data_IF_265875911582
#
_entry.id   IF_265875911582
#
_cell.length_a   1.000
_cell.length_b   1.000
_cell.length_c   1.000
_cell.angle_alpha   90.00
_cell.angle_beta   90.00
_cell.angle_gamma   90.00
#
_symmetry.space_group_name_H-M   'P 1'
#
loop_
_entity.id
_entity.type
_entity.pdbx_description
1 polymer ?
#
# COMPACT_ATOMS: atom_id res chain seq x y z
N UNK A 1 -37.51 47.18 2.66
CA UNK A 1 -37.43 45.96 2.09
C UNK A 1 -36.15 44.97 1.82
N UNK A 2 -35.05 45.97 2.10
CA UNK A 2 -33.45 45.45 2.13
C UNK A 2 -33.39 44.56 2.87
N UNK A 3 -34.26 44.82 4.33
CA UNK A 3 -33.64 43.32 5.55
C UNK A 3 -33.73 42.41 5.15
N UNK A 4 -35.63 42.12 3.99
CA UNK A 4 -35.74 40.51 3.85
C UNK A 4 -35.07 40.56 2.61
N UNK A 5 -34.33 40.73 1.68
CA UNK A 5 -33.66 39.92 1.15
C UNK A 5 -32.42 39.20 1.33
N UNK A 6 -31.44 40.02 2.75
CA UNK A 6 -30.33 39.59 3.51
C UNK A 6 -30.74 38.12 4.22
N UNK A 7 -31.75 37.70 4.89
CA UNK A 7 -32.01 37.08 5.15
C UNK A 7 -32.70 35.71 4.50
N UNK A 8 -33.32 35.72 3.27
CA UNK A 8 -33.06 34.82 2.52
C UNK A 8 -31.88 34.23 1.50
N UNK A 9 -31.25 34.93 1.64
CA UNK A 9 -29.65 34.63 1.01
C UNK A 9 -29.24 33.55 2.38
N UNK A 10 -29.42 34.45 3.79
CA UNK A 10 -28.53 33.05 4.82
C UNK A 10 -28.91 31.83 4.61
N UNK A 11 -30.53 32.01 4.76
CA UNK A 11 -31.24 30.53 4.91
C UNK A 11 -30.75 29.56 3.86
N UNK A 12 -30.25 30.60 2.59
CA UNK A 12 -30.18 29.63 1.38
C UNK A 12 -28.74 28.97 1.28
N UNK A 13 -27.83 29.73 1.82
CA UNK A 13 -26.81 29.76 1.82
C UNK A 13 -26.45 28.39 2.96
N UNK A 14 -27.25 28.53 4.09
CA UNK A 14 -27.31 27.82 5.49
C UNK A 14 -27.54 26.56 4.95
N UNK A 15 -28.40 26.17 4.19
CA UNK A 15 -28.82 24.87 3.58
C UNK A 15 -28.75 24.71 2.62
N UNK A 16 -27.28 25.07 1.61
CA UNK A 16 -26.42 24.81 0.90
C UNK A 16 -25.41 24.19 1.63
N UNK A 17 -24.63 24.60 2.84
CA UNK A 17 -23.76 24.14 3.61
C UNK A 17 -23.90 23.32 4.22
N UNK A 18 -25.44 22.74 4.74
CA UNK A 18 -25.76 21.59 5.40
C UNK A 18 -25.85 20.72 4.44
N UNK A 19 -26.71 20.95 2.64
CA UNK A 19 -27.01 19.88 2.01
C UNK A 19 -25.12 19.45 1.38
N UNK A 20 -24.44 20.28 1.11
CA UNK A 20 -22.85 19.58 0.96
C UNK A 20 -22.28 18.93 2.20
N UNK A 21 -22.65 19.30 3.32
CA UNK A 21 -21.71 18.46 4.59
C UNK A 21 -22.58 17.14 5.01
N UNK A 22 -23.64 17.29 4.47
CA UNK A 22 -24.20 15.96 4.73
C UNK A 22 -24.48 15.21 3.84
N UNK A 23 -24.54 15.28 2.30
CA UNK A 23 -24.57 14.41 1.18
C UNK A 23 -23.13 13.53 0.84
N UNK A 24 -22.16 14.91 0.67
CA UNK A 24 -20.54 14.19 0.85
C UNK A 24 -20.15 13.34 1.65
N UNK A 25 -20.60 13.63 2.75
CA UNK A 25 -19.83 12.42 4.01
C UNK A 25 -19.96 11.24 4.10
N UNK A 26 -21.31 10.85 3.25
CA UNK A 26 -22.00 9.07 3.86
C UNK A 26 -21.26 8.69 2.21
N UNK A 27 -21.08 9.11 1.29
CA UNK A 27 -20.47 8.60 0.12
C UNK A 27 -19.13 8.03 0.16
N UNK A 28 -18.39 9.21 0.63
CA UNK A 28 -16.79 9.42 1.45
C UNK A 28 -16.69 8.20 2.26
N UNK A 29 -17.41 8.44 3.49
CA UNK A 29 -17.48 7.53 4.41
C UNK A 29 -17.01 6.08 4.42
N UNK A 30 -18.26 5.90 3.70
CA UNK A 30 -18.01 4.27 2.73
C UNK A 30 -17.02 3.74 1.85
N UNK A 31 -16.30 4.83 0.94
CA UNK A 31 -15.42 4.68 0.10
C UNK A 31 -13.79 4.73 0.52
N UNK A 32 -13.68 5.22 1.51
CA UNK A 32 -12.73 5.20 2.89
C UNK A 32 -12.56 3.93 3.66
N UNK A 33 -13.75 3.45 4.29
CA UNK A 33 -13.53 2.26 4.89
C UNK A 33 -13.25 1.01 3.87
N UNK A 34 -13.50 1.02 2.44
CA UNK A 34 -13.30 0.02 1.61
C UNK A 34 -11.99 0.32 1.19
N UNK A 35 -11.61 1.60 0.86
CA UNK A 35 -9.96 1.64 0.62
C UNK A 35 -8.81 0.89 1.72
N UNK A 36 -9.05 0.65 3.08
CA UNK A 36 -8.72 0.59 4.09
C UNK A 36 -8.46 -0.80 3.88
N UNK A 37 -9.98 -1.20 4.18
CA UNK A 37 -10.05 -2.75 4.09
C UNK A 37 -9.40 -3.12 2.70
N UNK A 38 -9.44 -2.67 1.47
CA UNK A 38 -8.26 -3.04 0.51
C UNK A 38 -7.02 -2.68 0.86
N UNK A 39 -6.36 -1.81 1.63
CA UNK A 39 -5.36 -1.56 1.18
C UNK A 39 -4.69 -2.43 2.14
N UNK A 40 -5.48 -3.29 3.11
CA UNK A 40 -4.89 -4.16 4.59
C UNK A 40 -5.15 -5.82 3.76
N UNK A 41 -6.17 -5.45 3.09
CA UNK A 41 -6.69 -6.95 2.66
C UNK A 41 -5.36 -7.28 1.31
N UNK A 42 -5.51 -6.17 0.22
CA UNK A 42 -4.22 -6.19 -0.25
C UNK A 42 -2.62 -6.68 0.13
N UNK A 43 -2.55 -6.59 0.85
CA UNK A 43 -1.23 -6.67 1.93
C UNK A 43 -1.32 -8.20 2.71
N UNK A 44 -2.32 -8.55 3.21
CA UNK A 44 -3.11 -9.66 3.56
C UNK A 44 -2.65 -11.06 2.12
N UNK A 45 -3.07 -10.11 1.15
CA UNK A 45 -3.27 -10.98 -0.46
C UNK A 45 -1.94 -11.04 -1.40
N UNK A 46 -1.32 -10.31 -0.76
CA UNK A 46 0.53 -9.98 -1.85
C UNK A 46 1.06 -11.66 -1.05
N UNK A 47 1.36 -12.25 -2.21
CA UNK A 47 2.19 -13.60 -2.21
C UNK A 47 3.72 -13.26 -2.94
N UNK A 48 4.03 -12.51 -3.94
CA UNK A 48 4.91 -12.27 -4.74
C UNK A 48 5.17 -10.94 -5.07
N UNK A 49 6.75 -10.22 -4.48
CA UNK A 49 6.99 -9.32 -5.21
C UNK A 49 8.13 -9.44 -6.24
N UNK A 50 8.42 -9.37 -7.71
CA UNK A 50 9.56 -9.63 -8.50
C UNK A 50 9.76 -8.28 -9.11
N UNK A 51 10.97 -8.48 -9.73
CA UNK A 51 11.42 -7.28 -10.52
C UNK A 51 12.36 -8.36 -11.82
N UNK A 52 11.88 -8.38 -12.86
CA UNK A 52 12.95 -8.95 -14.20
C UNK A 52 13.58 -7.42 -14.84
N UNK A 53 14.75 -7.72 -14.81
CA UNK A 53 15.50 -7.16 -16.09
C UNK A 53 14.94 -7.50 -17.19
N UNK A 54 14.73 -6.73 -17.78
CA UNK A 54 14.22 -6.69 -19.27
C UNK A 54 15.26 -6.78 -20.37
N UNK A 55 16.96 -6.30 -20.04
CA UNK A 55 17.78 -6.72 -21.09
C UNK A 55 17.57 -8.76 -21.91
N UNK A 56 17.85 -9.06 -19.77
CA UNK A 56 17.96 -10.65 -20.61
C UNK A 56 16.64 -11.37 -20.10
N UNK A 57 15.27 -11.15 -19.53
CA UNK A 57 14.59 -11.53 -18.80
C UNK A 57 14.60 -12.62 -17.22
N UNK A 58 15.45 -12.14 -16.59
CA UNK A 58 15.97 -12.45 -15.82
C UNK A 58 15.57 -11.79 -14.65
N UNK A 59 15.25 -12.51 -13.65
CA UNK A 59 14.57 -12.10 -12.34
C UNK A 59 16.05 -10.94 -11.00
N UNK A 60 15.92 -10.33 -11.27
CA UNK A 60 17.14 -9.49 -10.57
C UNK A 60 16.63 -9.47 -8.72
N UNK A 61 15.51 -9.26 -8.63
CA UNK A 61 15.05 -9.02 -7.08
C UNK A 61 13.62 -10.04 -6.69
N UNK A 62 13.37 -10.69 -5.65
CA UNK A 62 12.33 -11.17 -5.41
C UNK A 62 12.05 -11.21 -4.07
N UNK A 63 10.84 -11.04 -3.60
CA UNK A 63 10.47 -10.92 -2.14
C UNK A 63 8.81 -11.76 -1.94
N UNK A 64 9.09 -12.54 -1.44
CA UNK A 64 7.69 -13.45 -1.05
C UNK A 64 7.52 -13.66 0.25
N UNK A 65 6.06 -13.59 0.30
CA UNK A 65 5.13 -13.58 1.55
C UNK A 65 4.13 -14.45 1.78
N UNK A 66 4.84 -15.36 2.67
CA UNK A 66 3.66 -16.15 3.47
C UNK A 66 4.88 -18.00 2.90
N UNK A 67 3.75 -18.84 2.65
CA UNK A 67 5.23 -20.43 2.94
C UNK A 67 5.10 -20.87 1.45
N UNK A 68 4.45 -20.33 0.33
CA UNK A 68 4.15 -20.84 -0.89
C UNK A 68 5.45 -20.26 -1.75
N UNK A 69 6.25 -20.90 -2.33
CA UNK A 69 7.35 -21.27 -3.53
C UNK A 69 7.20 -21.24 -4.72
N UNK A 70 7.46 -20.39 -5.16
CA UNK A 70 7.04 -19.95 -6.52
C UNK A 70 8.52 -19.54 -7.41
N UNK A 71 8.51 -20.44 -8.56
CA UNK A 71 9.77 -21.11 -9.44
C UNK A 71 9.86 -19.81 -10.37
N UNK A 72 10.65 -18.60 -9.85
CA UNK A 72 10.84 -17.12 -10.28
C UNK A 72 11.16 -17.25 -11.62
N UNK A 73 11.75 -18.45 -12.24
CA UNK A 73 12.56 -18.83 -13.85
C UNK A 73 11.42 -19.04 -14.55
N UNK A 74 10.44 -20.54 -14.46
CA UNK A 74 9.53 -20.54 -14.62
C UNK A 74 8.26 -19.26 -14.98
N UNK A 75 8.43 -17.91 -14.08
CA UNK A 75 7.24 -17.63 -14.39
C UNK A 75 7.74 -16.14 -15.19
N UNK A 76 9.26 -16.25 -14.68
CA UNK A 76 9.78 -14.93 -15.61
C UNK A 76 9.57 -15.54 -17.50
N UNK A 77 10.15 -16.87 -17.66
CA UNK A 77 10.49 -17.58 -18.85
C UNK A 77 8.62 -17.54 -19.04
N UNK A 78 7.78 -17.83 -18.84
CA UNK A 78 6.05 -17.95 -19.09
C UNK A 78 5.79 -16.42 -19.39
N UNK A 79 5.92 -15.24 -18.70
CA UNK A 79 5.80 -13.96 -19.40
C UNK A 79 6.72 -13.50 -20.23
N UNK A 80 8.01 -13.99 -20.40
CA UNK A 80 8.19 -13.50 -21.89
C UNK A 80 7.98 -14.25 -23.22
N UNK A 81 7.40 -15.36 -22.78
CA UNK A 81 6.77 -15.98 -24.25
C UNK A 81 5.33 -15.66 -24.17
N UNK A 82 4.70 -15.35 -23.21
CA UNK A 82 3.42 -14.10 -23.92
C UNK A 82 3.66 -13.51 -24.54
N UNK A 83 4.64 -12.32 -23.92
CA UNK A 83 5.28 -11.31 -24.37
C UNK A 83 5.36 -11.26 -26.21
N UNK A 84 6.22 -12.20 -26.60
CA UNK A 84 6.85 -12.58 -27.77
C UNK A 84 5.34 -13.02 -28.56
N UNK A 85 4.35 -13.67 -28.02
CA UNK A 85 3.69 -14.24 -28.75
C UNK A 85 2.57 -13.37 -29.72
N UNK A 86 2.21 -12.34 -28.02
CA UNK A 86 1.44 -11.15 -28.16
C UNK A 86 2.11 -10.34 -29.65
N UNK A 87 3.57 -10.19 -29.81
CA UNK A 87 3.68 -9.39 -30.39
C UNK A 87 3.97 -10.13 -31.61
N UNK A 88 3.19 -11.30 -32.34
CA UNK A 88 3.24 -11.83 -33.04
C UNK A 88 2.12 -11.74 -33.93
N UNK A 89 1.01 -11.96 -32.93
CA UNK A 89 -0.46 -12.23 -33.24
C UNK A 89 -0.85 -10.46 -33.71
N UNK A 90 0.09 -9.39 -33.01
CA UNK A 90 -0.41 -8.11 -33.90
C UNK A 90 -1.30 -7.59 -32.58
N UNK A 91 -0.83 -7.92 -30.94
CA UNK A 91 -1.46 -7.20 -30.22
C UNK A 91 -1.16 -5.97 -29.77
N UNK A 92 -1.36 -4.97 -29.85
CA UNK A 92 -0.75 -3.71 -29.27
C UNK A 92 -1.14 -3.51 -28.17
N UNK A 93 0.11 -3.87 -27.31
CA UNK A 93 -0.46 -3.51 -25.37
C UNK A 93 0.74 -4.94 -25.05
N UNK A 94 1.53 -4.21 -23.50
CA UNK A 94 1.90 -4.94 -22.99
C UNK A 94 1.38 -5.83 -21.79
N UNK A 95 1.68 -6.97 -21.63
CA UNK A 95 1.07 -7.85 -20.73
C UNK A 95 1.24 -7.19 -19.39
N UNK A 96 -0.60 -6.74 -18.98
CA UNK A 96 -0.97 -5.92 -17.89
C UNK A 96 -1.02 -7.24 -16.59
N UNK A 97 -2.37 -8.08 -16.69
CA UNK A 97 -2.55 -8.97 -15.45
C UNK A 97 -3.10 -9.95 -16.35
N UNK A 98 -2.35 -10.88 -15.60
CA UNK A 98 -2.43 -12.37 -15.73
C UNK A 98 -3.68 -12.87 -14.77
N UNK A 99 -4.55 -13.56 -14.97
CA UNK A 99 -5.35 -14.67 -13.90
C UNK A 99 -5.01 -16.22 -14.11
N UNK A 100 -4.95 -16.62 -12.78
CA UNK A 100 -5.58 -18.00 -12.95
C UNK A 100 -5.90 -18.59 -11.74
N UNK A 101 -6.89 -18.90 -11.98
CA UNK A 101 -8.21 -19.05 -10.63
C UNK A 101 -8.38 -18.28 -9.47
N UNK A 102 -7.84 -18.49 -8.59
CA UNK A 102 -7.60 -17.13 -7.39
C UNK A 102 -6.46 -15.99 -7.92
N UNK A 103 -5.26 -16.78 -8.36
CA UNK A 103 -4.34 -15.91 -8.22
C UNK A 103 -4.80 -14.71 -9.23
N UNK A 104 -3.51 -13.77 -9.10
CA UNK A 104 -4.31 -12.35 -10.01
C UNK A 104 -2.44 -11.92 -9.94
N UNK A 105 -2.15 -11.95 -11.17
CA UNK A 105 -0.77 -11.29 -11.36
C UNK A 105 -0.56 -9.94 -11.91
N UNK A 106 -0.21 -8.93 -11.07
CA UNK A 106 0.07 -7.82 -12.06
C UNK A 106 1.02 -7.07 -12.43
N UNK A 107 1.03 -6.68 -13.62
CA UNK A 107 2.82 -6.16 -14.22
C UNK A 107 3.06 -4.66 -14.56
N UNK A 108 3.78 -4.28 -14.10
CA UNK A 108 4.31 -3.06 -14.32
C UNK A 108 5.48 -2.69 -15.25
N UNK A 109 5.13 -2.00 -16.54
CA UNK A 109 6.36 -2.10 -17.09
C UNK A 109 7.32 -0.69 -16.88
N UNK A 110 8.28 -0.68 -16.79
CA UNK A 110 9.77 0.15 -16.39
C UNK A 110 10.23 0.24 -17.75
N UNK A 111 11.18 1.53 -17.58
CA UNK A 111 12.21 1.22 -19.11
C UNK A 111 13.80 -0.01 -19.01
N UNK A 112 13.88 -0.21 -18.26
CA UNK A 112 14.89 -1.61 -17.93
C UNK A 112 14.34 -2.44 -17.03
N UNK A 113 13.58 -2.26 -16.40
CA UNK A 113 12.91 -3.19 -15.75
C UNK A 113 11.29 -3.81 -15.98
N UNK A 114 10.78 -4.85 -15.43
CA UNK A 114 9.55 -5.15 -15.24
C UNK A 114 9.18 -5.39 -13.91
N UNK A 115 8.10 -5.12 -13.18
CA UNK A 115 7.99 -5.14 -11.92
C UNK A 115 6.64 -5.92 -11.76
N UNK A 116 6.38 -6.33 -10.74
CA UNK A 116 5.38 -7.57 -10.83
C UNK A 116 5.06 -8.16 -9.65
N UNK A 117 3.64 -7.81 -9.08
CA UNK A 117 2.86 -8.41 -7.77
C UNK A 117 2.65 -9.51 -8.47
N UNK A 118 1.99 -10.50 -7.06
CA UNK A 118 1.12 -11.68 -7.08
C UNK A 118 0.51 -11.47 -6.17
N UNK A 119 -1.21 -11.76 -6.41
CA UNK A 119 -1.73 -11.65 -4.97
C UNK A 119 -2.83 -13.02 -5.19
N UNK A 120 -3.74 -13.45 -4.20
CA UNK A 120 -4.23 -15.01 -4.17
C UNK A 120 -5.84 -13.90 -4.88
N UNK A 121 -5.87 -12.87 -4.81
CA UNK A 121 -7.09 -12.20 -5.11
C UNK A 121 -7.04 -11.25 -5.56
N UNK A 122 -8.40 -10.74 -6.23
CA UNK A 122 -8.20 -9.42 -7.46
C UNK A 122 -7.46 -8.28 -6.43
N UNK A 123 -6.35 -7.59 -6.88
CA UNK A 123 -5.60 -6.27 -6.37
C UNK A 123 -6.28 -5.00 -6.35
N UNK A 124 -5.93 -4.13 -5.01
CA UNK A 124 -6.96 -3.15 -5.63
C UNK A 124 -6.34 -2.15 -6.19
N UNK A 125 -7.36 -0.52 -6.70
CA UNK A 125 -6.37 0.14 -7.20
C UNK A 125 -4.86 0.99 -6.97
N UNK A 126 -5.08 0.35 -5.49
CA UNK A 126 -3.75 0.91 -4.26
C UNK A 126 -2.60 0.10 -4.73
N UNK A 127 -3.19 -1.31 -5.03
CA UNK A 127 -1.44 -2.10 -5.21
C UNK A 127 -1.31 -1.80 -6.94
N UNK A 128 -2.07 -1.31 -7.11
CA UNK A 128 -1.39 -1.23 -8.50
C UNK A 128 -0.62 0.08 -8.83
N UNK A 129 -1.16 1.30 -7.77
CA UNK A 129 -0.61 2.08 -7.71
C UNK A 129 0.81 2.45 -6.96
N UNK A 130 1.09 1.14 -6.08
CA UNK A 130 1.82 1.01 -5.28
C UNK A 130 3.09 0.27 -6.20
N UNK A 131 2.87 -0.36 -6.87
CA UNK A 131 3.45 -1.23 -8.06
C UNK A 131 4.31 -0.57 -9.05
N UNK A 132 3.35 0.70 -9.51
CA UNK A 132 3.66 2.08 -10.51
C UNK A 132 5.10 2.64 -9.71
N UNK A 133 4.83 3.06 -8.16
CA UNK A 133 5.63 3.67 -7.51
C UNK A 133 6.84 2.94 -7.47
N UNK A 134 6.81 1.77 -7.09
CA UNK A 134 7.75 1.33 -6.34
C UNK A 134 8.72 1.09 -7.87
N UNK A 135 8.69 0.46 -8.96
CA UNK A 135 9.34 0.23 -10.19
C UNK A 135 9.45 1.61 -10.67
N UNK A 136 9.22 2.98 -10.15
CA UNK A 136 9.92 3.92 -10.75
C UNK A 136 10.92 4.29 -9.91
N UNK A 137 10.33 4.00 -8.46
CA UNK A 137 11.53 4.46 -7.79
C UNK A 137 12.83 3.29 -7.38
N UNK A 138 12.65 1.90 -7.88
CA UNK A 138 13.71 0.62 -8.13
C UNK A 138 14.27 1.54 -9.51
N UNK A 139 14.27 1.93 -10.91
CA UNK A 139 14.70 2.63 -11.57
C UNK A 139 15.71 3.47 -11.35
N UNK A 140 15.21 4.52 -10.26
CA UNK A 140 16.00 5.42 -10.22
C UNK A 140 17.04 5.24 -9.26
N UNK A 141 16.56 4.40 -8.27
CA UNK A 141 17.79 3.86 -7.35
C UNK A 141 18.67 3.05 -7.67
N UNK A 142 18.59 2.35 -8.60
CA UNK A 142 19.81 1.54 -9.44
C UNK A 142 19.93 1.65 -10.51
N UNK A 143 20.05 2.97 -11.35
CA UNK A 143 19.71 3.55 -12.59
C UNK A 143 21.19 3.40 -13.06
N UNK A 144 22.18 3.31 -12.31
CA UNK A 144 23.79 2.98 -12.75
C UNK A 144 23.63 1.67 -13.13
N UNK A 145 23.51 1.02 -11.94
CA UNK A 145 23.70 -0.87 -12.01
C UNK A 145 23.06 -1.07 -13.50
N UNK A 146 21.74 -0.51 -13.57
CA UNK A 146 20.49 -1.13 -14.50
C UNK A 146 21.19 -1.11 -15.91
N UNK A 147 22.23 -0.03 -16.55
CA UNK A 147 22.51 0.15 -17.60
C UNK A 147 23.78 -0.60 -17.94
N UNK A 148 24.34 -1.04 -17.55
CA UNK A 148 25.64 -1.50 -17.49
C UNK A 148 25.85 -3.15 -16.49
N UNK A 149 24.38 -4.12 -15.94
CA UNK A 149 24.02 -4.63 -15.41
C UNK A 149 25.44 -6.12 -15.76
N UNK A 150 25.93 -6.43 -14.94
CA UNK A 150 26.78 -7.71 -15.89
C UNK A 150 26.30 -9.12 -15.45
N UNK A 151 24.78 -8.79 -14.46
CA UNK A 151 24.51 -10.17 -14.29
C UNK A 151 24.57 -10.51 -12.16
N UNK A 152 25.64 -9.63 -11.76
CA UNK A 152 25.02 -9.67 -10.12
C UNK A 152 23.91 -8.89 -9.64
N UNK A 153 23.21 -9.76 -8.90
CA UNK A 153 21.90 -9.66 -7.90
C UNK A 153 22.48 -9.13 -6.84
N UNK A 154 23.48 -8.93 -6.22
CA UNK A 154 23.61 -8.63 -4.71
C UNK A 154 23.06 -6.90 -4.68
N UNK A 155 23.87 -6.05 -5.39
CA UNK A 155 23.50 -4.79 -5.40
C UNK A 155 21.39 -4.29 -4.93
N UNK A 156 20.57 -5.66 -5.72
CA UNK A 156 19.30 -5.44 -5.77
C UNK A 156 18.47 -5.37 -4.73
N UNK A 157 19.81 -6.41 -3.23
CA UNK A 157 19.01 -7.17 -2.51
C UNK A 157 18.45 -6.52 -1.33
N UNK A 158 19.06 -4.69 -1.63
CA UNK A 158 18.86 -3.60 -0.79
C UNK A 158 17.20 -3.18 -1.14
N UNK A 159 16.35 -3.71 -2.22
CA UNK A 159 15.56 -3.13 -2.73
C UNK A 159 14.34 -3.37 -1.81
N UNK A 160 14.84 -4.25 -0.57
CA UNK A 160 13.58 -4.51 0.51
C UNK A 160 13.14 -3.46 1.27
N UNK A 161 13.77 -2.94 1.34
CA UNK A 161 13.59 -0.82 1.59
C UNK A 161 12.41 -0.22 0.41
N UNK A 162 12.72 -0.41 -0.65
CA UNK A 162 11.82 0.13 -1.55
C UNK A 162 10.81 -0.82 -1.32
N UNK A 163 10.58 -2.18 -0.98
CA UNK A 163 9.14 -2.79 -1.47
C UNK A 163 8.38 -2.67 0.10
N UNK A 164 8.62 -2.47 1.68
CA UNK A 164 8.84 -1.67 2.72
C UNK A 164 7.91 -0.55 2.57
N UNK A 165 8.61 0.55 1.79
CA UNK A 165 8.01 1.79 1.94
C UNK A 165 6.85 1.89 0.71
N UNK A 166 6.97 1.66 -0.31
CA UNK A 166 6.12 1.36 -1.92
C UNK A 166 4.80 0.42 -1.16
N UNK A 167 4.63 -0.68 -0.49
CA UNK A 167 3.74 -1.59 -0.06
C UNK A 167 3.24 -1.16 1.18
N UNK A 168 3.76 -0.68 1.86
CA UNK A 168 3.91 -0.43 3.22
C UNK A 168 3.78 -1.75 4.35
N UNK A 169 4.47 -3.13 3.51
CA UNK A 169 4.09 -4.40 4.37
C UNK A 169 4.92 -4.30 5.39
N UNK A 170 5.57 -3.60 6.13
CA UNK A 170 5.64 -3.29 7.65
C UNK A 170 4.23 -3.21 8.66
N UNK A 171 3.17 -3.31 7.78
CA UNK A 171 1.73 -2.87 8.42
C UNK A 171 1.20 -4.27 8.22
N UNK A 172 2.38 -5.22 8.08
CA UNK A 172 0.96 -6.82 8.41
C UNK A 172 1.36 -7.53 9.76
N UNK A 173 2.75 -6.73 9.76
CA UNK A 173 3.52 -7.85 10.92
C UNK A 173 3.00 -7.60 12.16
N UNK A 174 3.06 -8.16 13.58
CA UNK A 174 2.67 -7.78 14.59
C UNK A 174 4.01 -6.54 15.22
N UNK A 175 3.34 -5.44 15.75
CA UNK A 175 3.88 -5.05 16.46
C UNK A 175 4.31 -4.56 17.96
N UNK A 176 4.87 -4.11 18.31
CA UNK A 176 5.16 -3.67 19.37
C UNK A 176 5.12 -2.01 19.86
N UNK A 177 5.01 -1.35 21.05
CA UNK A 177 4.68 -0.06 21.11
C UNK A 177 6.12 0.28 22.04
N UNK A 178 7.06 1.10 21.24
CA UNK A 178 8.06 1.40 21.39
C UNK A 178 7.94 2.90 22.52
N UNK A 179 7.36 3.16 22.34
CA UNK A 179 6.91 4.53 23.35
C UNK A 179 6.34 4.67 24.38
N UNK A 180 7.39 5.09 25.33
CA UNK A 180 7.24 4.45 27.34
C UNK A 180 6.31 5.93 27.49
N UNK A 181 6.37 6.93 26.52
CA UNK A 181 5.11 7.90 27.40
C UNK A 181 6.36 9.36 27.67
N UNK A 182 7.80 9.36 26.86
CA UNK A 182 8.54 10.79 26.46
C UNK A 182 7.84 11.41 25.61
N UNK A 183 8.55 12.64 25.58
CA UNK A 183 7.82 13.66 24.76
C UNK A 183 6.95 14.17 24.69
N UNK A 184 5.45 14.11 25.19
CA UNK A 184 4.01 14.13 25.01
C UNK A 184 3.60 15.28 23.79
N UNK A 185 4.46 16.21 23.91
CA UNK A 185 4.46 17.80 23.40
C UNK A 185 4.78 17.88 22.05
N UNK A 186 5.56 16.75 21.48
CA UNK A 186 6.10 16.47 20.13
C UNK A 186 4.51 15.66 18.98
N UNK A 187 3.66 15.54 20.14
CA UNK A 187 2.65 14.47 19.58
C UNK A 187 1.21 15.50 19.95
N UNK A 188 0.67 14.98 18.54
CA UNK A 188 -0.86 15.54 18.62
C UNK A 188 -2.07 15.04 19.22
N UNK A 189 -2.71 15.29 19.67
CA UNK A 189 -4.13 14.73 20.74
C UNK A 189 -4.40 13.37 20.33
N UNK A 190 -4.39 13.05 18.97
CA UNK A 190 -5.45 11.95 17.86
C UNK A 190 -3.83 11.14 18.26
N UNK A 191 -2.61 11.27 17.84
CA UNK A 191 -0.91 10.35 17.94
C UNK A 191 -1.02 9.93 19.51
N UNK A 192 -1.40 10.37 20.60
CA UNK A 192 -1.39 10.57 22.38
C UNK A 192 -2.78 9.28 22.11
N UNK A 193 -3.32 9.30 21.40
CA UNK A 193 -4.56 8.36 21.83
C UNK A 193 -4.57 7.36 21.08
N UNK A 194 -4.11 7.24 19.88
CA UNK A 194 -3.78 5.84 18.84
C UNK A 194 -2.38 5.03 19.64
N UNK A 195 -1.54 5.98 20.60
CA UNK A 195 -0.55 5.23 21.36
C UNK A 195 -0.74 4.57 22.58
N UNK A 196 -1.49 5.74 23.20
CA UNK A 196 -2.30 4.88 24.33
C UNK A 196 -3.39 3.64 24.12
N UNK A 197 -3.73 3.60 23.29
CA UNK A 197 -4.71 2.53 22.81
C UNK A 197 -3.84 1.35 22.51
N UNK A 198 -2.91 1.57 21.17
CA UNK A 198 -1.76 0.24 21.51
C UNK A 198 -1.07 -0.26 22.63
N UNK A 199 -0.59 1.17 23.39
CA UNK A 199 -0.32 0.38 24.58
C UNK A 199 -0.75 -0.61 25.56
N UNK A 200 -2.10 -0.32 25.20
CA UNK A 200 -3.32 -1.17 25.77
C UNK A 200 -3.57 -2.51 25.39
N UNK A 201 -2.99 -2.80 24.01
CA UNK A 201 -3.61 -3.75 23.29
C UNK A 201 -2.42 -4.67 23.86
N UNK A 202 -0.72 -4.32 23.44
CA UNK A 202 0.66 -4.88 24.05
C UNK A 202 0.26 -5.26 25.33
N UNK A 203 -0.28 -4.76 26.30
CA UNK A 203 -0.39 -4.75 27.64
C UNK A 203 -0.95 -6.45 27.88
N UNK A 204 -1.60 -6.83 27.19
CA UNK A 204 -2.69 -7.61 26.91
C UNK A 204 -2.21 -9.10 26.17
N UNK A 205 -1.51 -8.85 24.65
CA UNK A 205 -1.10 -9.88 24.53
C UNK A 205 0.52 -9.74 23.40
N UNK A 206 1.25 -8.72 24.10
CA UNK A 206 2.59 -8.26 23.90
C UNK A 206 2.49 -7.43 23.01
N UNK A 207 1.92 -7.59 21.05
CA UNK A 207 1.86 -6.77 20.14
C UNK A 207 0.03 -6.81 19.99
N UNK A 208 0.30 -5.99 18.94
CA UNK A 208 -0.95 -5.77 17.87
C UNK A 208 -0.72 -5.81 16.80
N UNK A 209 -1.77 -6.22 16.10
CA UNK A 209 -2.02 -6.31 14.73
C UNK A 209 -2.54 -4.69 14.31
N UNK A 210 -1.90 -4.19 13.02
CA UNK A 210 -2.56 -3.05 12.68
C UNK A 210 -4.46 -2.98 12.22
N UNK A 211 -4.69 -3.64 11.89
CA UNK A 211 -6.08 -4.22 11.47
C UNK A 211 -6.88 -4.14 13.05
N UNK A 212 -6.54 -4.95 13.76
CA UNK A 212 -7.39 -4.90 15.37
C UNK A 212 -7.33 -3.57 15.69
N UNK A 213 -6.15 -2.86 15.62
CA UNK A 213 -6.22 -1.49 16.01
C UNK A 213 -6.44 -0.64 15.78
N UNK A 214 -6.85 -0.81 14.41
CA UNK A 214 -7.35 0.34 13.46
C UNK A 214 -8.82 0.20 13.60
N UNK A 215 -9.43 -1.19 13.96
CA UNK A 215 -11.05 -1.33 13.86
C UNK A 215 -11.46 -0.45 15.11
N UNK A 216 -10.39 -0.71 16.43
CA UNK A 216 -10.84 -0.45 17.75
C UNK A 216 -10.73 1.28 17.65
N UNK A 217 -9.57 2.29 16.91
CA UNK A 217 -9.69 3.41 17.03
C UNK A 217 -10.83 3.40 15.97
N UNK A 218 -11.51 3.25 15.04
CA UNK A 218 -12.04 3.45 13.68
C UNK A 218 -13.55 4.06 15.03
N UNK A 219 -13.90 2.62 15.54
CA UNK A 219 -14.87 3.07 16.85
C UNK A 219 -15.06 4.04 17.65
N UNK A 220 -13.88 4.45 18.55
CA UNK A 220 -13.31 4.87 19.50
C UNK A 220 -13.24 6.50 19.09
N UNK A 221 -12.72 6.97 17.84
CA UNK A 221 -12.33 8.00 17.71
C UNK A 221 -13.74 8.80 16.66
N UNK A 222 -14.06 7.60 15.73
CA UNK A 222 -14.99 8.76 14.29
C UNK A 222 -14.16 8.68 13.52
N UNK A 223 -12.98 9.24 13.57
CA UNK A 223 -12.32 9.37 12.34
C UNK A 223 -12.39 8.21 11.03
N UNK A 224 -12.20 8.70 9.89
CA UNK A 224 -11.66 7.70 8.75
C UNK A 224 -10.41 7.02 9.04
N UNK A 225 -10.89 5.33 8.67
CA UNK A 225 -9.69 4.63 8.72
C UNK A 225 -8.60 4.70 8.40
N UNK A 226 -8.84 5.68 6.72
CA UNK A 226 -7.65 6.15 5.87
C UNK A 226 -6.36 6.89 6.45
N UNK A 227 -7.50 7.88 7.67
CA UNK A 227 -6.54 8.96 8.12
C UNK A 227 -5.78 8.30 9.41
N UNK A 228 -6.46 7.39 10.03
CA UNK A 228 -5.99 6.72 11.01
C UNK A 228 -4.73 5.39 10.82
N UNK A 229 -4.66 5.18 9.65
CA UNK A 229 -3.55 4.36 8.83
C UNK A 229 -2.63 4.74 8.50
N UNK A 230 -2.94 6.30 7.80
CA UNK A 230 -1.24 7.34 7.55
C UNK A 230 -0.93 7.72 8.82
N UNK A 231 -1.70 7.98 10.15
CA UNK A 231 -1.10 8.24 11.30
C UNK A 231 0.01 7.13 11.78
N UNK A 232 -1.13 6.14 11.90
CA UNK A 232 -0.53 4.75 12.57
C UNK A 232 0.88 4.53 12.02
N UNK A 233 0.94 4.90 10.24
CA UNK A 233 2.53 4.44 9.12
C UNK A 233 3.46 5.02 9.48
N UNK A 234 2.86 6.82 10.08
CA UNK A 234 3.90 7.67 10.06
C UNK A 234 4.65 7.28 11.92
N UNK A 235 3.55 7.07 12.76
CA UNK A 235 4.00 6.83 14.16
C UNK A 235 5.29 5.98 14.24
N UNK A 236 4.60 4.95 12.92
CA UNK A 236 5.70 3.63 12.85
C UNK A 236 7.44 4.05 12.17
N UNK A 237 7.23 4.65 11.07
CA UNK A 237 7.95 5.92 10.64
C UNK A 237 8.77 6.52 11.50
N UNK A 238 8.53 6.86 12.38
CA UNK A 238 8.75 8.02 13.61
C UNK A 238 8.91 7.18 14.86
N UNK A 239 9.24 5.27 14.51
CA UNK A 239 10.40 4.35 15.92
C UNK A 239 9.50 4.39 16.94
N UNK A 240 8.02 5.03 16.91
CA UNK A 240 7.04 4.34 17.93
C UNK A 240 6.19 3.16 18.07
N UNK A 241 6.58 2.41 16.95
CA UNK A 241 6.53 1.22 16.69
C UNK A 241 7.11 0.29 15.85
N UNK A 242 8.14 -0.86 16.50
CA UNK A 242 8.59 -1.72 15.66
C UNK A 242 7.67 -3.09 15.26
N UNK A 243 7.97 -3.28 14.16
CA UNK A 243 7.87 -4.12 13.34
C UNK A 243 8.34 -5.85 14.27
N UNK A 244 7.68 -6.66 14.49
CA UNK A 244 8.43 -8.15 15.00
C UNK A 244 8.12 -8.79 14.01
N UNK A 245 8.78 -9.02 13.30
CA UNK A 245 9.91 -9.87 12.13
C UNK A 245 10.60 -11.06 12.43
#
# INVERSE_FOLDING_TARGET
>A
MMWIGIIIACIVLAALIIYFKFFHGSAIRKLSAAHIKSQIGDLTNLSHILVIYKGRGISIFSQTFGYEHLDMTLLSGLLEAINVMGGQVGAKGKLRRLEYESYQIIIHEGKRIRGIVMCRQAPSSFLEDALTVFVKKFENKYAGTLLDWNGDIVPFQTAVDLVDECFATALIYPMAVMWNGEHPEELTDLELKILQTAKGLCAQKECFLIPDILEILTQKLGKSPDRLLAILYDLYKRQYFISLT
#
